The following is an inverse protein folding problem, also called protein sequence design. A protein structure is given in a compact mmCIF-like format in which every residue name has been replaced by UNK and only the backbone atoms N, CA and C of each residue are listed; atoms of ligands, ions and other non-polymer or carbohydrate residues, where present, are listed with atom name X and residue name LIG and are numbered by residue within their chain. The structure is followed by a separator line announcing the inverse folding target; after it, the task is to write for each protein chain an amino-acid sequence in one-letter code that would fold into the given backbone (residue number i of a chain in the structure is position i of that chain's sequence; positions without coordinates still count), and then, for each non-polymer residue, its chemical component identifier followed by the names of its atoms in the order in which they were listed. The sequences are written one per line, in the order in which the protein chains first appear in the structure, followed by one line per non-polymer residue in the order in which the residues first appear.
data_IF_488278464693
#
_entry.id   IF_488278464693
#
_cell.length_a   1.000
_cell.length_b   1.000
_cell.length_c   1.000
_cell.angle_alpha   90.00
_cell.angle_beta   90.00
_cell.angle_gamma   90.00
#
_symmetry.space_group_name_H-M   'P 1'
#
loop_
_entity.id
_entity.type
_entity.pdbx_description
1 polymer ?
#
# COMPACT_ATOMS: atom_id res chain seq x y z
N UNK A 1 -12.99 35.13 7.40
CA UNK A 1 -12.05 34.33 7.11
C UNK A 1 -12.53 32.74 7.68
N UNK A 2 -13.14 33.01 8.78
CA UNK A 2 -12.66 31.69 9.96
C UNK A 2 -13.78 30.64 8.47
N UNK A 3 -14.84 31.21 7.98
CA UNK A 3 -15.87 30.11 6.94
C UNK A 3 -14.95 29.60 5.93
N UNK A 4 -14.15 30.40 5.66
CA UNK A 4 -12.75 29.83 4.22
C UNK A 4 -12.07 28.62 4.53
N UNK A 5 -11.94 29.00 6.07
CA UNK A 5 -10.94 27.54 6.39
C UNK A 5 -11.83 26.49 6.83
N UNK A 6 -12.87 26.59 7.28
CA UNK A 6 -13.62 25.77 7.94
C UNK A 6 -14.00 24.93 6.26
N UNK A 7 -14.34 25.26 4.94
CA UNK A 7 -14.66 25.07 3.62
C UNK A 7 -13.33 24.28 3.42
N UNK A 8 -11.77 24.28 3.55
CA UNK A 8 -11.04 23.89 3.06
C UNK A 8 -10.96 22.84 3.76
N UNK A 9 -11.28 22.44 5.18
CA UNK A 9 -11.24 21.12 5.96
C UNK A 9 -12.03 19.89 5.32
N UNK A 10 -12.87 20.45 4.93
CA UNK A 10 -13.86 19.25 4.86
C UNK A 10 -13.26 17.94 4.16
N UNK A 11 -13.87 16.73 4.39
CA UNK A 11 -13.30 15.16 3.94
C UNK A 11 -13.80 15.23 2.98
N UNK A 12 -12.89 14.71 1.85
CA UNK A 12 -13.34 14.26 0.38
C UNK A 12 -14.23 13.70 0.19
N UNK A 13 -15.20 13.83 -0.50
CA UNK A 13 -16.60 12.74 -1.04
C UNK A 13 -15.68 11.63 -1.67
N UNK A 14 -14.84 11.15 -2.09
CA UNK A 14 -14.19 10.61 -3.26
C UNK A 14 -12.75 9.38 -2.35
N UNK A 15 -12.81 8.42 -2.67
CA UNK A 15 -11.48 7.92 -2.14
C UNK A 15 -10.51 7.81 -2.52
N UNK A 16 -9.54 8.51 -2.01
CA UNK A 16 -8.21 8.51 -2.09
C UNK A 16 -7.57 7.79 -1.62
N UNK A 17 -5.92 7.36 -2.29
CA UNK A 17 -5.37 6.50 -2.06
C UNK A 17 -3.67 7.64 -2.18
N UNK A 18 -3.48 7.51 -0.77
CA UNK A 18 -1.56 8.32 -1.10
C UNK A 18 -0.89 7.34 -0.67
N UNK A 19 -0.16 7.03 -1.05
CA UNK A 19 1.42 6.25 -1.14
C UNK A 19 2.44 7.23 -0.54
N UNK A 20 2.51 7.42 0.89
CA UNK A 20 3.13 8.52 1.85
C UNK A 20 5.22 8.55 1.18
N UNK A 21 5.50 9.73 1.70
CA UNK A 21 6.81 9.70 1.49
C UNK A 21 7.47 9.27 2.77
N UNK A 22 7.69 8.40 3.11
CA UNK A 22 8.30 7.95 4.54
C UNK A 22 9.56 7.69 4.47
N UNK A 23 10.35 7.74 3.28
CA UNK A 23 11.64 7.46 2.89
C UNK A 23 11.86 6.17 2.54
N UNK A 24 13.00 5.28 3.16
CA UNK A 24 12.54 4.01 3.02
C UNK A 24 11.90 3.51 3.78
N UNK A 25 10.45 2.62 3.15
CA UNK A 25 9.45 1.69 3.61
C UNK A 25 8.27 2.15 2.95
N UNK A 26 7.04 1.69 3.76
CA UNK A 26 5.96 1.72 3.15
C UNK A 26 4.64 2.45 4.33
N UNK A 27 4.31 2.83 3.58
CA UNK A 27 2.79 3.59 4.66
C UNK A 27 2.12 4.07 3.03
N UNK A 28 0.69 3.15 2.74
CA UNK A 28 -0.23 4.07 1.88
C UNK A 28 -1.66 4.32 2.83
N UNK A 29 -2.13 5.27 2.78
CA UNK A 29 -3.46 6.00 3.61
C UNK A 29 -4.49 5.77 2.69
N UNK A 30 -5.51 5.28 2.66
CA UNK A 30 -6.76 5.25 1.81
C UNK A 30 -7.69 5.95 2.63
N UNK A 31 -8.48 6.76 2.65
CA UNK A 31 -9.59 7.99 2.59
C UNK A 31 -10.46 7.98 2.24
N UNK A 32 -11.94 7.97 2.88
CA UNK A 32 -13.25 8.48 1.70
C UNK A 32 -13.53 9.16 3.28
N UNK A 33 -13.99 10.60 2.96
CA UNK A 33 -14.89 11.11 4.46
C UNK A 33 -14.13 11.09 5.72
N UNK A 34 -14.62 11.01 6.50
CA UNK A 34 -13.84 10.80 7.63
C UNK A 34 -13.49 9.09 8.15
N UNK A 35 -13.35 8.53 7.52
CA UNK A 35 -13.05 7.39 7.09
C UNK A 35 -11.26 6.79 6.65
N UNK A 36 -10.72 6.37 7.16
CA UNK A 36 -9.24 6.30 7.47
C UNK A 36 -9.02 4.59 7.45
N UNK A 37 -8.54 4.40 6.64
CA UNK A 37 -7.18 2.67 6.62
C UNK A 37 -5.86 3.37 6.42
N UNK A 38 -5.13 3.10 7.18
CA UNK A 38 -3.37 3.09 7.19
C UNK A 38 -2.44 1.62 6.79
N UNK A 39 -2.23 1.28 5.59
CA UNK A 39 -1.67 0.10 5.35
C UNK A 39 -0.09 0.31 5.45
N UNK A 40 0.82 -0.56 6.44
CA UNK A 40 1.52 -0.06 7.49
C UNK A 40 2.09 1.72 7.57
N UNK A 41 3.44 1.56 8.25
CA UNK A 41 3.45 2.95 9.08
C UNK A 41 4.81 3.79 8.58
N UNK A 42 5.52 2.77 7.54
CA UNK A 42 6.94 3.59 7.48
C UNK A 42 8.05 2.72 8.88
N UNK A 43 9.12 3.76 8.81
CA UNK A 43 10.23 3.57 9.46
C UNK A 43 9.65 4.55 11.03
N UNK A 44 10.64 4.07 12.32
CA UNK A 44 10.39 5.21 12.75
C UNK A 44 11.03 6.41 12.93
N UNK A 45 10.67 7.23 12.18
CA UNK A 45 10.91 8.51 11.66
C UNK A 45 10.03 9.67 11.74
N UNK A 46 8.65 9.70 12.13
CA UNK A 46 7.63 10.41 12.25
C UNK A 46 7.05 11.14 10.87
N UNK A 47 7.56 10.55 9.83
CA UNK A 47 7.06 10.88 8.08
C UNK A 47 5.88 10.53 8.09
N UNK A 48 5.44 9.35 8.57
CA UNK A 48 3.89 8.80 8.58
C UNK A 48 3.24 9.67 8.67
N UNK A 49 3.70 10.63 10.01
CA UNK A 49 2.46 12.12 10.58
C UNK A 49 2.52 12.55 9.58
N UNK A 50 3.62 13.52 8.54
CA UNK A 50 3.58 14.13 7.98
C UNK A 50 2.14 14.08 6.62
N UNK A 51 2.87 13.09 6.30
CA UNK A 51 2.02 12.37 5.54
C UNK A 51 -0.19 12.67 5.94
N UNK A 52 0.20 11.83 7.68
CA UNK A 52 -1.19 12.27 7.99
C UNK A 52 -1.59 13.42 8.40
N UNK A 53 -1.21 14.52 8.55
CA UNK A 53 -1.44 15.44 8.74
C UNK A 53 -1.63 16.50 7.61
N UNK A 54 -0.58 15.93 6.20
CA UNK A 54 -1.51 16.46 4.93
C UNK A 54 -2.47 16.05 4.43
N UNK A 55 -3.15 14.97 4.70
CA UNK A 55 -4.20 14.51 3.94
C UNK A 55 -5.31 14.11 4.95
N UNK A 56 -5.55 14.41 6.24
CA UNK A 56 -6.40 14.01 7.13
C UNK A 56 -7.23 15.09 7.46
N UNK A 57 -8.11 15.92 8.16
CA UNK A 57 -8.28 16.65 8.69
C UNK A 57 -8.04 17.07 10.16
N UNK A 58 -7.24 18.40 10.08
CA UNK A 58 -6.40 18.21 11.45
C UNK A 58 -7.47 17.77 12.73
N UNK A 59 -8.95 18.17 12.68
CA UNK A 59 -9.59 17.89 13.56
C UNK A 59 -9.62 16.04 13.82
N UNK A 60 -9.51 16.04 12.92
CA UNK A 60 -9.88 14.02 12.98
C UNK A 60 -8.49 13.59 13.68
N UNK A 61 -8.99 12.86 14.55
CA UNK A 61 -7.80 11.96 15.20
C UNK A 61 -7.67 11.16 15.41
N UNK A 62 -8.69 10.24 14.17
CA UNK A 62 -8.78 8.66 14.43
C UNK A 62 -8.79 7.75 13.46
N UNK A 63 -8.50 6.94 13.40
CA UNK A 63 -8.25 5.75 11.96
C UNK A 63 -8.38 4.85 12.70
N UNK A 64 -9.49 4.32 11.96
CA UNK A 64 -10.30 3.12 11.65
C UNK A 64 -9.67 1.89 11.65
N UNK A 65 -8.41 1.79 10.86
CA UNK A 65 -8.09 0.67 10.50
C UNK A 65 -6.58 0.79 10.08
N UNK A 66 -5.40 -0.04 11.01
CA UNK A 66 -4.39 0.49 10.35
C UNK A 66 -3.85 -0.57 10.46
N UNK A 67 -3.59 -1.18 8.89
CA UNK A 67 -3.24 -2.80 8.67
C UNK A 67 -1.67 -2.82 8.57
N UNK A 68 -0.79 -3.17 9.30
CA UNK A 68 0.63 -4.01 9.48
C UNK A 68 1.02 -5.22 8.64
N UNK A 69 1.62 -5.14 7.44
CA UNK A 69 1.88 -5.92 6.08
C UNK A 69 2.51 -7.39 7.14
N UNK A 70 3.81 -6.81 7.66
CA UNK A 70 5.00 -7.79 8.50
C UNK A 70 5.62 -6.23 9.40
N UNK A 71 6.36 -7.42 10.34
CA UNK A 71 7.06 -6.65 11.50
C UNK A 71 8.19 -6.05 11.14
N UNK A 72 8.49 -5.95 10.07
CA UNK A 72 9.97 -5.39 9.60
C UNK A 72 9.73 -3.46 9.84
N UNK A 73 11.25 -2.94 9.92
CA UNK A 73 11.03 -1.74 11.24
C UNK A 73 10.67 -0.80 10.09
N UNK A 74 10.60 -0.95 8.52
CA UNK A 74 10.45 -0.16 7.55
C UNK A 74 8.87 0.23 6.90
N UNK A 75 8.16 -0.96 7.80
CA UNK A 75 6.93 -1.31 7.69
C UNK A 75 5.67 -0.85 8.88
N UNK A 76 6.73 -1.13 10.27
CA UNK A 76 5.77 -1.41 11.53
C UNK A 76 6.26 -0.25 12.06
N UNK A 77 7.54 0.47 11.91
CA UNK A 77 8.06 1.37 13.05
C UNK A 77 7.60 2.75 12.92
N UNK A 78 6.92 2.87 12.35
CA UNK A 78 5.92 4.54 12.90
C UNK A 78 4.46 4.42 13.78
N UNK A 79 4.78 2.94 14.25
CA UNK A 79 3.14 2.47 14.43
C UNK A 79 2.79 3.44 15.74
N UNK A 80 4.19 3.55 16.59
CA UNK A 80 4.12 3.99 17.96
C UNK A 80 4.02 5.24 18.05
N UNK A 81 4.17 6.18 17.11
CA UNK A 81 4.20 7.47 16.82
C UNK A 81 2.54 7.68 16.44
N UNK A 82 2.22 6.91 15.30
CA UNK A 82 1.05 7.36 14.82
C UNK A 82 -0.46 6.94 16.04
N UNK A 83 -0.08 5.74 17.46
CA UNK A 83 -0.92 5.81 18.22
C UNK A 83 -0.56 6.81 19.53
N UNK A 84 0.66 7.14 19.27
CA UNK A 84 0.52 8.53 20.46
C UNK A 84 -0.83 9.83 19.75
N UNK A 85 -0.47 10.15 18.81
CA UNK A 85 -1.53 11.23 17.50
C UNK A 85 -3.08 11.00 17.64
N UNK A 86 -3.08 9.90 16.84
CA UNK A 86 -4.49 9.12 16.63
C UNK A 86 -5.02 7.96 17.45
N UNK A 87 -6.38 7.93 17.54
CA UNK A 87 -6.79 7.06 17.96
C UNK A 87 -6.86 6.06 16.86
N UNK A 88 -6.67 4.69 17.52
CA UNK A 88 -6.44 4.01 16.32
C UNK A 88 -7.99 2.83 16.39
N UNK A 89 -8.74 2.27 15.98
CA UNK A 89 -9.81 1.47 16.68
C UNK A 89 -10.00 -0.11 16.11
N UNK A 90 -8.80 -0.48 15.28
CA UNK A 90 -8.46 -1.77 14.74
C UNK A 90 -7.57 -1.55 14.27
N UNK A 91 -6.28 -3.34 14.70
CA UNK A 91 -5.27 -3.31 14.12
C UNK A 91 -5.05 -4.25 13.25
N UNK A 92 -4.71 -4.74 12.35
CA UNK A 92 -4.77 -5.91 11.19
C UNK A 92 -3.01 -6.09 10.95
N UNK A 93 -3.06 -7.34 11.71
CA UNK A 93 -1.32 -7.75 11.64
C UNK A 93 -1.59 -9.14 10.31
N UNK A 94 -0.67 -9.91 9.87
CA UNK A 94 -0.57 -11.23 9.23
C UNK A 94 -0.97 -12.17 9.68
N UNK A 95 -0.68 -12.60 11.45
CA UNK A 95 -1.46 -13.60 11.66
C UNK A 95 -3.09 -13.57 11.90
N UNK A 96 -3.52 -12.45 11.90
CA UNK A 96 -4.78 -12.12 11.75
C UNK A 96 -6.12 -12.27 10.18
N UNK A 97 -5.27 -12.48 9.19
CA UNK A 97 -5.38 -12.76 7.67
C UNK A 97 -4.94 -13.77 6.93
N UNK A 98 -5.82 -14.30 6.17
CA UNK A 98 -5.69 -15.07 5.23
C UNK A 98 -5.65 -14.69 4.15
N UNK A 99 -5.40 -15.63 3.29
CA UNK A 99 -5.81 -15.46 1.27
C UNK A 99 -7.08 -15.88 1.31
N UNK A 100 -7.75 -15.11 0.49
CA UNK A 100 -9.57 -14.78 0.55
C UNK A 100 -10.47 -14.21 1.69
N UNK A 101 -9.25 -13.66 2.71
CA UNK A 101 -10.33 -12.68 3.47
C UNK A 101 -10.01 -11.88 3.13
N UNK A 102 -11.83 -10.94 2.91
CA UNK A 102 -12.41 -9.83 2.38
C UNK A 102 -12.15 -8.75 3.33
N UNK A 103 -11.29 -7.78 3.77
CA UNK A 103 -11.79 -6.83 4.15
C UNK A 103 -12.38 -5.53 3.92
N UNK A 104 -14.28 -5.20 4.38
CA UNK A 104 -15.43 -4.55 3.21
C UNK A 104 -15.61 -3.63 4.29
N UNK A 105 -15.95 -2.94 3.73
CA UNK A 105 -16.50 -1.58 3.61
C UNK A 105 -17.76 -1.04 2.59
N UNK A 106 -18.50 -0.09 2.39
CA UNK A 106 -19.08 0.23 1.78
C UNK A 106 -18.60 1.03 0.50
N UNK A 107 -17.74 0.94 0.61
CA UNK A 107 -16.32 2.34 -0.26
C UNK A 107 -15.35 1.51 -1.00
N UNK A 108 -14.98 0.98 -0.41
CA UNK A 108 -13.69 -0.27 -0.17
C UNK A 108 -13.61 -1.48 0.10
N UNK A 109 -13.05 -2.26 -0.88
CA UNK A 109 -12.83 -3.91 -0.49
C UNK A 109 -11.18 -3.68 -0.88
N UNK A 110 -10.63 -4.97 0.33
CA UNK A 110 -9.42 -4.99 0.40
C UNK A 110 -9.47 -6.82 0.43
N UNK A 111 -9.18 -7.56 -0.83
CA UNK A 111 -9.03 -8.32 -0.95
C UNK A 111 -7.53 -9.54 -0.60
N UNK A 112 -7.50 -10.18 0.65
CA UNK A 112 -5.98 -10.74 0.87
C UNK A 112 -5.70 -11.82 -0.25
N UNK A 113 -4.86 -11.50 -0.47
CA UNK A 113 -3.95 -13.24 -1.64
C UNK A 113 -2.73 -13.15 -0.87
N UNK A 114 -2.45 -13.04 -0.23
CA UNK A 114 -1.48 -13.60 0.84
C UNK A 114 -1.39 -12.88 2.40
N UNK A 115 -1.56 -13.74 3.62
CA UNK A 115 -0.67 -15.29 3.46
C UNK A 115 -1.79 -16.48 3.46
N UNK A 116 -0.91 -17.26 3.01
CA UNK A 116 -1.75 -18.45 2.80
C UNK A 116 -2.49 -18.75 3.92
N UNK A 117 -3.52 -19.57 4.37
CA UNK A 117 -3.90 -20.00 5.46
C UNK A 117 -3.21 -21.04 6.00
N UNK A 118 -2.38 -21.99 5.29
CA UNK A 118 -1.93 -23.03 6.10
C UNK A 118 -0.55 -22.92 6.82
N UNK A 119 0.07 -21.49 6.59
CA UNK A 119 1.13 -21.05 7.36
C UNK A 119 1.03 -20.56 8.55
N UNK A 120 -0.03 -20.52 9.21
CA UNK A 120 -0.67 -20.38 10.86
C UNK A 120 -0.36 -21.66 11.68
N UNK A 121 -0.19 -22.73 10.85
CA UNK A 121 0.33 -23.76 11.38
C UNK A 121 1.91 -24.11 11.71
N UNK A 122 2.33 -23.91 11.03
CA UNK A 122 4.29 -24.13 11.38
C UNK A 122 4.53 -23.12 11.93
N UNK A 123 4.67 -22.91 13.59
CA UNK A 123 5.37 -22.44 14.75
C UNK A 123 6.45 -22.54 14.21
N UNK A 124 7.22 -21.16 13.94
CA UNK A 124 8.88 -21.64 13.96
C UNK A 124 9.55 -20.62 13.37
N UNK A 125 9.41 -19.99 12.07
CA UNK A 125 10.39 -19.18 11.20
C UNK A 125 9.77 -18.45 10.48
N UNK A 126 9.30 -17.32 11.06
CA UNK A 126 8.86 -16.08 10.59
C UNK A 126 9.78 -15.38 9.65
N UNK A 127 10.06 -15.97 8.25
CA UNK A 127 9.92 -15.11 7.21
C UNK A 127 9.41 -14.06 7.28
N UNK A 128 9.49 -12.92 7.63
CA UNK A 128 8.34 -11.78 7.75
C UNK A 128 7.88 -11.55 6.04
N UNK A 129 9.00 -11.05 5.09
CA UNK A 129 8.16 -11.02 4.24
C UNK A 129 7.59 -11.98 3.04
N UNK A 130 7.66 -13.26 3.35
CA UNK A 130 6.93 -14.66 2.61
C UNK A 130 5.60 -14.36 3.70
N UNK A 131 5.23 -13.90 4.65
CA UNK A 131 4.20 -14.02 5.14
C UNK A 131 3.63 -12.66 4.78
N UNK A 132 3.95 -11.41 4.24
CA UNK A 132 3.51 -9.95 4.27
C UNK A 132 2.21 -10.06 3.96
N UNK A 133 1.09 -9.17 4.38
CA UNK A 133 -0.19 -9.29 3.62
C UNK A 133 0.11 -8.56 2.27
N UNK A 134 -0.02 -9.40 1.29
CA UNK A 134 -0.53 -9.38 -0.17
C UNK A 134 -1.98 -8.95 -0.67
N UNK A 135 -2.63 -7.55 -1.20
CA UNK A 135 -3.87 -7.68 -1.58
C UNK A 135 -4.56 -6.92 -2.55
N UNK A 136 -5.95 -6.91 -3.11
CA UNK A 136 -6.33 -6.15 -4.24
C UNK A 136 -7.04 -5.08 -3.41
N UNK A 137 -7.05 -4.10 -3.38
CA UNK A 137 -7.63 -2.80 -2.94
C UNK A 137 -8.79 -2.30 -4.01
N UNK A 138 -9.84 -2.69 -4.14
CA UNK A 138 -11.19 -2.01 -4.95
C UNK A 138 -11.74 -1.28 -4.54
N UNK A 139 -12.24 0.05 -5.11
CA UNK A 139 -13.21 1.17 -5.01
C UNK A 139 -13.69 1.85 -6.03
N UNK A 140 -14.77 1.98 -6.30
CA UNK A 140 -15.63 3.00 -7.21
C UNK A 140 -14.64 4.31 -7.03
N UNK A 141 -14.50 4.86 -8.20
CA UNK A 141 -13.66 6.37 -8.51
C UNK A 141 -15.10 6.87 -9.30
N UNK A 142 -15.45 7.57 -8.48
CA UNK A 142 -16.88 8.46 -9.42
C UNK A 142 -16.43 9.42 -10.54
N UNK A 143 -14.84 9.77 -10.93
CA UNK A 143 -14.33 10.44 -11.80
C UNK A 143 -13.97 9.76 -12.81
N UNK A 144 -13.77 8.44 -12.84
CA UNK A 144 -13.59 7.43 -14.12
C UNK A 144 -14.82 6.75 -14.00
N UNK A 145 -15.39 6.76 -13.36
CA UNK A 145 -16.97 6.29 -13.54
C UNK A 145 -16.80 4.25 -14.02
N UNK A 146 -15.93 4.06 -13.39
CA UNK A 146 -15.25 2.76 -12.87
C UNK A 146 -15.20 2.15 -11.46
N UNK A 147 -14.88 0.81 -11.45
CA UNK A 147 -13.50 0.68 -10.79
C UNK A 147 -12.55 0.51 -10.60
N UNK A 148 -11.87 1.06 -9.76
CA UNK A 148 -10.10 0.61 -9.81
C UNK A 148 -9.40 -0.39 -8.87
N UNK A 149 -8.51 -1.14 -9.10
CA UNK A 149 -7.80 -2.25 -8.46
C UNK A 149 -6.58 -1.94 -8.25
N UNK A 150 -5.95 -1.77 -7.20
CA UNK A 150 -4.59 -1.76 -6.57
C UNK A 150 -4.41 -2.98 -5.89
N UNK A 151 -3.01 -3.35 -6.67
CA UNK A 151 -1.95 -4.40 -5.75
C UNK A 151 -1.45 -3.98 -5.23
N UNK A 152 -1.23 -4.39 -3.76
CA UNK A 152 -0.76 -3.86 -2.85
C UNK A 152 0.41 -5.23 -2.58
N UNK A 153 1.83 -5.32 -2.82
CA UNK A 153 2.67 -6.20 -2.64
C UNK A 153 3.17 -6.29 -1.52
N UNK A 154 3.09 -5.32 -0.91
CA UNK A 154 3.87 -4.95 0.35
C UNK A 154 5.54 -5.81 -0.22
N UNK A 155 5.94 -6.56 0.74
CA UNK A 155 7.35 -7.54 0.29
C UNK A 155 7.44 -8.79 0.23
N UNK A 156 6.42 -9.33 -0.69
CA UNK A 156 6.27 -10.75 -1.13
C UNK A 156 7.88 -10.44 -2.07
N UNK A 157 8.31 -11.89 -1.78
CA UNK A 157 9.15 -12.65 -2.80
C UNK A 157 8.58 -12.83 -4.37
N UNK A 158 9.87 -13.40 -4.90
CA UNK A 158 9.69 -13.93 -6.05
C UNK A 158 8.88 -15.00 -6.44
N UNK A 159 8.96 -15.82 -5.22
CA UNK A 159 8.73 -17.52 -5.48
C UNK A 159 7.00 -17.41 -4.64
N UNK A 160 6.92 -15.97 -3.64
CA UNK A 160 5.29 -15.77 -3.44
C UNK A 160 4.80 -15.50 -4.60
N UNK A 161 5.31 -14.60 -5.39
CA UNK A 161 4.62 -14.14 -6.44
C UNK A 161 4.46 -15.14 -7.74
N UNK A 162 5.16 -15.75 -7.86
CA UNK A 162 4.73 -17.10 -8.74
C UNK A 162 4.29 -17.79 -8.03
N UNK A 163 3.82 -18.22 -6.79
CA UNK A 163 2.70 -19.33 -6.43
C UNK A 163 1.15 -18.36 -6.76
N UNK A 164 1.27 -17.27 -6.19
CA UNK A 164 -0.27 -16.82 -6.04
C UNK A 164 -0.54 -16.62 -8.01
N UNK A 165 0.49 -16.42 -8.92
CA UNK A 165 -0.05 -16.38 -10.29
C UNK A 165 -0.21 -18.07 -10.95
N UNK A 166 0.28 -18.88 -10.77
CA UNK A 166 0.75 -20.29 -11.03
C UNK A 166 -0.82 -20.76 -9.65
N UNK A 167 -1.67 -20.79 -8.86
CA UNK A 167 -2.12 -21.11 -8.09
C UNK A 167 -3.38 -19.99 -8.88
N UNK A 168 -3.38 -19.36 -9.84
CA UNK A 168 -4.80 -18.65 -10.22
C UNK A 168 -5.27 -17.83 -9.33
N UNK A 169 -4.53 -17.46 -7.87
CA UNK A 169 -5.02 -16.41 -6.96
C UNK A 169 -4.98 -14.74 -8.05
N UNK A 170 -3.76 -14.89 -8.49
CA UNK A 170 -3.91 -13.01 -9.16
C UNK A 170 -3.94 -14.00 -10.56
N UNK A 171 -5.20 -13.11 -11.40
CA UNK A 171 -6.12 -13.62 -12.32
C UNK A 171 -6.89 -11.93 -13.04
N UNK A 172 -6.21 -11.36 -12.23
CA UNK A 172 -7.32 -10.14 -12.87
C UNK A 172 -6.18 -8.92 -13.24
N UNK A 173 -6.70 -8.04 -13.84
CA UNK A 173 -5.90 -6.91 -14.55
C UNK A 173 -5.92 -5.70 -13.29
N UNK A 174 -4.64 -5.17 -13.06
CA UNK A 174 -5.12 -4.26 -12.12
C UNK A 174 -4.77 -2.62 -12.59
N UNK A 175 -4.80 -1.23 -12.16
CA UNK A 175 -4.79 -0.08 -12.78
C UNK A 175 -3.26 0.00 -11.96
N UNK A 176 -2.93 -0.19 -10.92
CA UNK A 176 -1.40 0.06 -10.27
C UNK A 176 -1.24 -1.06 -9.57
N UNK A 177 0.06 -1.02 -9.44
CA UNK A 177 0.48 -1.61 -8.78
C UNK A 177 1.71 -0.90 -8.02
N UNK A 178 1.33 -1.27 -6.59
CA UNK A 178 2.24 -0.56 -5.84
C UNK A 178 3.60 -1.98 -5.86
N UNK A 179 5.02 -1.33 -6.07
CA UNK A 179 6.13 -2.66 -6.19
C UNK A 179 6.19 -3.28 -5.05
N UNK A 180 6.63 -4.36 -4.93
CA UNK A 180 7.04 -5.40 -3.92
C UNK A 180 8.76 -4.69 -3.75
N UNK A 181 8.60 -4.88 -2.28
CA UNK A 181 9.85 -4.96 -2.11
C UNK A 181 11.18 -3.63 -2.39
N UNK A 182 10.21 -2.37 -2.14
CA UNK A 182 10.49 -1.05 -2.49
C UNK A 182 11.44 -0.85 -3.98
N UNK A 183 10.65 -1.93 -4.98
CA UNK A 183 11.86 -2.21 -6.41
C UNK A 183 13.27 -2.91 -6.15
N UNK A 184 13.13 -3.87 -5.08
CA UNK A 184 14.31 -5.06 -4.93
C UNK A 184 14.31 -5.79 -5.97
N UNK A 185 15.18 -6.47 -6.84
CA UNK A 185 15.73 -7.46 -7.71
C UNK A 185 14.73 -9.08 -7.15
N UNK A 186 14.45 -9.21 -6.10
CA UNK A 186 13.84 -10.12 -5.41
C UNK A 186 12.14 -10.37 -5.26
N UNK A 187 11.66 -9.13 -5.96
CA UNK A 187 10.56 -9.10 -6.43
C UNK A 187 9.54 -8.43 -7.91
N UNK A 188 8.57 -7.90 -8.20
CA UNK A 188 7.66 -7.72 -9.29
C UNK A 188 8.44 -8.80 -10.24
N UNK A 189 8.29 -10.14 -10.29
CA UNK A 189 8.66 -11.40 -11.42
C UNK A 189 7.32 -10.38 -12.68
N UNK A 190 8.60 -10.99 -14.07
CA UNK A 190 7.66 -10.72 -15.45
C UNK A 190 6.59 -11.38 -15.73
N UNK A 191 6.35 -12.51 -15.05
CA UNK A 191 5.20 -13.50 -14.45
C UNK A 191 3.62 -12.45 -14.13
N UNK A 192 4.32 -12.08 -12.79
CA UNK A 192 3.09 -10.97 -12.17
C UNK A 192 3.08 -9.65 -13.36
N UNK A 193 3.71 -9.28 -13.83
CA UNK A 193 3.51 -8.16 -14.83
C UNK A 193 2.28 -8.66 -15.62
N UNK A 194 2.81 -9.83 -16.61
CA UNK A 194 1.96 -10.47 -17.41
C UNK A 194 0.73 -10.98 -17.21
N UNK A 195 0.18 -11.09 -16.01
CA UNK A 195 -1.14 -11.13 -15.15
C UNK A 195 -1.58 -9.60 -15.18
N UNK A 196 -1.22 -8.98 -14.24
CA UNK A 196 -1.89 -7.84 -13.52
C UNK A 196 -2.07 -6.53 -14.76
N UNK A 197 -0.80 -6.99 -15.65
CA UNK A 197 -1.10 -5.63 -16.46
C UNK A 197 -0.88 -4.27 -15.94
N UNK A 198 -0.42 -4.11 -14.79
CA UNK A 198 -0.79 -2.55 -14.29
C UNK A 198 -0.31 -1.52 -15.65
N UNK A 199 -1.16 -0.49 -15.29
CA UNK A 199 -0.80 0.99 -16.22
C UNK A 199 0.57 1.77 -15.75
N UNK A 200 0.19 1.68 -14.02
CA UNK A 200 1.20 2.61 -13.52
C UNK A 200 1.99 1.57 -12.74
N UNK A 201 2.90 1.91 -12.19
CA UNK A 201 3.73 1.27 -10.79
C UNK A 201 4.29 2.48 -10.07
N UNK A 202 4.00 2.18 -8.89
CA UNK A 202 3.94 3.08 -8.04
C UNK A 202 5.15 2.43 -6.66
N UNK A 203 6.32 2.87 -6.70
CA UNK A 203 7.75 2.71 -5.46
C UNK A 203 7.99 3.44 -4.69
N UNK A 204 7.67 2.91 -3.13
CA UNK A 204 7.74 3.47 -2.64
C UNK A 204 9.26 3.55 -1.36
N UNK A 205 10.20 4.32 -1.81
CA UNK A 205 11.48 4.04 -1.94
C UNK A 205 12.29 5.61 -1.48
N UNK A 206 13.32 5.20 -0.33
CA UNK A 206 13.79 6.54 0.21
C UNK A 206 15.04 7.37 -0.77
N UNK A 207 15.17 8.87 -0.86
CA UNK A 207 15.94 9.28 -1.34
C UNK A 207 17.25 8.77 -0.70
N UNK A 208 18.37 8.08 -1.46
CA UNK A 208 19.59 7.68 -1.31
C UNK A 208 20.41 6.73 -0.39
N UNK A 209 18.39 5.95 -0.49
CA UNK A 209 18.91 4.40 0.18
C UNK A 209 19.91 3.43 0.19
N UNK A 210 20.16 3.01 1.34
CA UNK A 210 21.54 1.95 1.41
C UNK A 210 21.35 0.58 0.73
N UNK A 211 20.25 0.16 0.22
CA UNK A 211 19.99 -0.90 -0.52
C UNK A 211 20.22 -0.53 -2.17
N UNK A 212 20.54 0.36 -2.81
CA UNK A 212 20.48 0.96 -4.01
C UNK A 212 18.90 0.67 -5.16
N UNK A 213 18.00 0.66 -3.87
CA UNK A 213 16.11 0.62 -4.74
C UNK A 213 15.67 2.03 -4.97
N UNK A 214 14.59 1.63 -6.72
CA UNK A 214 14.77 0.65 -6.81
C UNK A 214 16.04 0.30 -7.70
N UNK A 215 16.04 -1.17 -7.92
CA UNK A 215 17.20 -1.59 -8.89
C UNK A 215 17.04 -1.65 -10.27
N UNK A 216 17.79 -1.09 -11.22
CA UNK A 216 18.11 -0.91 -12.46
C UNK A 216 16.93 -2.38 -13.44
N UNK A 217 17.44 -3.42 -12.67
CA UNK A 217 16.38 -4.87 -13.14
C UNK A 217 15.36 -4.26 -13.56
N UNK A 218 14.50 -4.14 -12.11
CA UNK A 218 13.16 -3.43 -11.79
C UNK A 218 12.58 -2.17 -12.82
N UNK A 219 13.60 -1.50 -13.00
CA UNK A 219 12.78 -0.39 -13.54
C UNK A 219 13.66 -0.80 -15.11
N UNK A 220 14.32 -1.07 -15.74
CA UNK A 220 14.08 -2.38 -17.30
C UNK A 220 13.00 -3.02 -17.45
N UNK A 221 12.31 -3.46 -16.70
CA UNK A 221 11.03 -4.62 -16.71
C UNK A 221 10.43 -3.67 -16.74
N UNK A 222 9.73 -3.10 -15.89
CA UNK A 222 8.49 -2.01 -15.80
C UNK A 222 8.79 -0.84 -17.47
N UNK A 223 9.66 -0.74 -17.71
CA UNK A 223 10.35 0.06 -18.98
C UNK A 223 9.61 -0.96 -20.43
N UNK A 224 10.32 -1.99 -20.55
CA UNK A 224 9.96 -2.91 -21.48
C UNK A 224 7.95 -3.27 -21.62
N UNK A 225 8.05 -3.53 -20.72
CA UNK A 225 6.06 -3.30 -20.53
C UNK A 225 5.47 -1.92 -20.77
N UNK A 226 6.12 -1.05 -20.63
CA UNK A 226 5.63 0.26 -21.37
C UNK A 226 4.69 1.00 -20.13
N UNK A 227 5.38 0.52 -18.53
CA UNK A 227 4.54 1.30 -17.30
C UNK A 227 5.01 2.15 -16.96
N UNK A 228 4.10 3.25 -16.60
CA UNK A 228 4.77 4.41 -16.10
C UNK A 228 4.89 4.39 -14.56
N UNK A 229 6.13 5.15 -14.40
CA UNK A 229 6.21 4.76 -12.40
C UNK A 229 6.69 5.95 -12.28
N UNK A 230 6.24 6.01 -10.61
CA UNK A 230 6.08 6.62 -9.74
C UNK A 230 7.07 6.52 -8.85
N UNK A 231 7.38 7.41 -7.96
CA UNK A 231 8.54 6.92 -6.82
C UNK A 231 8.86 8.00 -5.49
N UNK A 232 8.42 7.60 -4.68
CA UNK A 232 8.37 8.54 -3.42
C UNK A 232 9.75 9.19 -3.62
N UNK A 233 10.60 8.84 -3.65
CA UNK A 233 11.84 9.74 -4.01
C UNK A 233 12.64 10.55 -5.19
N UNK A 234 11.33 10.45 -5.88
CA UNK A 234 11.49 11.54 -6.73
C UNK A 234 10.06 12.94 -6.73
N UNK A 235 9.06 12.14 -6.83
CA UNK A 235 7.68 12.99 -6.53
C UNK A 235 7.05 13.22 -5.02
N UNK A 236 7.77 12.68 -4.04
CA UNK A 236 7.01 12.78 -2.70
C UNK A 236 5.84 12.11 -2.67
N UNK A 237 4.94 12.92 -1.81
CA UNK A 237 3.63 11.64 -1.84
C UNK A 237 3.09 11.92 -2.69
N UNK A 238 2.53 10.16 -3.38
CA UNK A 238 1.39 10.04 -4.58
C UNK A 238 0.24 9.59 -4.40
N UNK A 239 -0.38 10.73 -4.49
CA UNK A 239 -1.67 10.20 -4.98
C UNK A 239 -2.86 9.48 -5.91
N UNK A 240 -3.41 8.47 -5.60
CA UNK A 240 -4.11 8.29 -7.05
C UNK A 240 -5.06 8.94 -7.37
N UNK A 241 -5.18 9.99 -6.94
CA UNK A 241 -6.48 11.29 -7.76
C UNK A 241 -5.51 12.56 -8.42
N UNK A 242 -3.93 12.35 -8.26
CA UNK A 242 -3.19 12.80 -9.43
C UNK A 242 -2.27 11.65 -10.70
N UNK A 243 -2.48 10.74 -10.58
CA UNK A 243 -2.42 9.96 -11.49
C UNK A 243 -3.39 10.13 -12.74
N UNK A 244 -3.19 9.89 -14.25
CA UNK A 244 -3.64 9.76 -15.34
C UNK A 244 -3.96 8.11 -15.73
N UNK A 245 -5.20 7.40 -15.84
CA UNK A 245 -5.24 6.05 -16.28
C UNK A 245 -5.68 6.21 -17.72
#
# INVERSE_FOLDING_TARGET
MLVILFWLTLPSQRVNVVFCDVGQGDATLVTYKNWQMLIDTGPNNKKVLTCLENNVPFWDKKIEVVMITHGDNDHSGGLTDVSKFYQIEQIIYSKNVSQFDLIKTNWIDFEVVNPPAVVKTMAGEEDNNVNSIAGILKFWSNDLKREVKIFMAADIDLETERRLVWQQVLKEKVDVLKISHHGSKNGTSEELLEVLKPKIAVISVGVKNRFGHPTKEILGRLEKKGIEVWRTDLNGEISISNLRF
#
